data_IF_390907383014
#
_entry.id   IF_390907383014
#
_cell.length_a   1.000
_cell.length_b   1.000
_cell.length_c   1.000
_cell.angle_alpha   90.00
_cell.angle_beta   90.00
_cell.angle_gamma   90.00
#
_symmetry.space_group_name_H-M   'P 1'
#
loop_
_entity.id
_entity.type
_entity.pdbx_description
1 polymer ?
#
# COMPACT_ATOMS: atom_id res chain seq x y z
N UNK A 1 13.44 -28.79 -16.75
CA UNK A 1 15.21 -28.98 -16.41
C UNK A 1 15.49 -28.40 -15.05
N UNK A 2 16.09 -29.27 -14.36
CA UNK A 2 16.99 -28.53 -13.12
C UNK A 2 17.96 -27.74 -13.47
N UNK A 3 18.12 -27.63 -14.51
CA UNK A 3 19.05 -26.38 -14.09
C UNK A 3 18.79 -24.64 -14.48
N UNK A 4 17.65 -25.47 -14.90
CA UNK A 4 16.48 -23.66 -15.54
C UNK A 4 15.53 -23.33 -14.39
N UNK A 5 15.21 -24.52 -13.53
CA UNK A 5 14.80 -24.02 -11.87
C UNK A 5 15.86 -23.67 -10.98
N UNK A 6 16.95 -24.22 -11.05
CA UNK A 6 18.10 -23.66 -10.28
C UNK A 6 18.65 -21.92 -10.63
N UNK A 7 18.69 -21.98 -11.72
CA UNK A 7 18.72 -21.00 -12.43
C UNK A 7 17.98 -19.66 -12.04
N UNK A 8 16.75 -19.96 -12.15
CA UNK A 8 15.44 -18.80 -11.48
C UNK A 8 15.52 -18.80 -10.54
N UNK A 9 15.78 -19.54 -9.40
CA UNK A 9 15.55 -19.59 -7.91
C UNK A 9 16.86 -18.08 -7.77
N UNK A 10 18.22 -19.13 -7.94
CA UNK A 10 18.99 -18.32 -7.75
C UNK A 10 18.70 -16.24 -8.30
N UNK A 11 18.24 -16.09 -9.63
CA UNK A 11 17.88 -14.98 -9.73
C UNK A 11 17.02 -14.48 -9.14
N UNK A 12 15.68 -15.31 -8.79
CA UNK A 12 14.99 -14.70 -7.88
C UNK A 12 15.12 -14.15 -6.29
N UNK A 13 16.46 -14.83 -5.68
CA UNK A 13 17.00 -14.67 -4.77
C UNK A 13 17.82 -13.30 -4.28
N UNK A 14 18.63 -13.58 -5.65
CA UNK A 14 19.37 -11.82 -6.17
C UNK A 14 18.84 -11.20 -6.44
N UNK A 15 17.73 -10.64 -6.78
CA UNK A 15 16.48 -9.82 -7.19
C UNK A 15 16.10 -9.56 -5.67
N UNK A 16 15.65 -10.56 -5.12
CA UNK A 16 14.87 -9.60 -3.74
C UNK A 16 16.13 -9.40 -2.85
N UNK A 17 17.43 -9.71 -2.94
CA UNK A 17 18.30 -9.42 -1.74
C UNK A 17 18.55 -7.86 -2.99
N UNK A 18 18.49 -7.88 -3.64
CA UNK A 18 19.17 -6.17 -4.52
C UNK A 18 18.17 -5.08 -3.46
N UNK A 19 16.45 -5.47 -4.04
CA UNK A 19 15.61 -5.03 -3.49
C UNK A 19 15.68 -4.73 -2.39
N UNK A 20 15.69 -5.69 -1.36
CA UNK A 20 15.70 -5.33 0.17
C UNK A 20 17.13 -3.87 0.28
N UNK A 21 18.50 -4.25 -0.43
CA UNK A 21 19.30 -3.20 -0.04
C UNK A 21 18.54 -1.84 -0.73
N UNK A 22 18.19 -1.98 -1.41
CA UNK A 22 17.62 -0.94 -2.54
C UNK A 22 16.55 0.14 -1.57
N UNK A 23 15.59 -0.44 -1.05
CA UNK A 23 14.69 -0.36 0.25
C UNK A 23 15.07 0.63 1.11
N UNK A 24 16.44 -0.22 1.91
CA UNK A 24 17.28 0.66 2.76
C UNK A 24 17.83 1.70 2.25
N UNK A 25 18.74 1.65 1.04
CA UNK A 25 19.37 2.72 0.68
C UNK A 25 17.89 3.90 0.49
N UNK A 26 16.92 3.74 -0.22
CA UNK A 26 15.71 4.97 -0.51
C UNK A 26 15.74 5.40 1.23
N UNK A 27 15.23 4.55 1.92
CA UNK A 27 14.55 4.89 3.66
C UNK A 27 15.62 6.48 4.22
N UNK A 28 16.94 6.43 3.23
CA UNK A 28 17.76 7.48 4.11
C UNK A 28 18.14 8.39 3.21
N UNK A 29 17.47 8.35 2.31
CA UNK A 29 16.79 9.92 1.06
C UNK A 29 15.81 10.52 1.42
N UNK A 30 15.98 12.24 1.15
CA UNK A 30 14.87 12.77 1.05
C UNK A 30 13.87 13.30 0.21
N UNK A 31 14.49 12.68 -0.86
CA UNK A 31 13.65 12.89 -2.60
C UNK A 31 12.87 11.27 -2.69
N UNK A 32 11.35 12.24 -2.30
CA UNK A 32 10.49 11.20 -2.20
C UNK A 32 9.93 10.76 -3.52
N UNK A 33 10.05 11.63 -4.45
CA UNK A 33 9.95 11.00 -6.10
C UNK A 33 10.69 10.46 -6.46
N UNK A 34 12.13 10.70 -6.46
CA UNK A 34 13.35 9.90 -6.89
C UNK A 34 12.79 8.22 -6.54
N UNK A 35 12.45 8.01 -4.89
CA UNK A 35 12.28 6.96 -4.20
C UNK A 35 11.16 6.08 -4.41
N UNK A 36 10.16 6.83 -4.78
CA UNK A 36 8.84 6.01 -5.45
C UNK A 36 9.18 5.68 -6.73
N UNK A 37 10.01 6.29 -7.58
CA UNK A 37 10.61 6.25 -8.85
C UNK A 37 11.12 4.45 -8.72
N UNK A 38 11.96 4.75 -8.41
CA UNK A 38 13.53 3.15 -8.07
C UNK A 38 12.44 2.42 -7.26
N UNK A 39 12.00 2.23 -6.61
CA UNK A 39 11.11 1.41 -6.04
C UNK A 39 10.12 0.34 -6.91
N UNK A 40 9.12 1.47 -7.78
CA UNK A 40 8.00 1.05 -8.69
C UNK A 40 8.87 0.40 -9.44
N UNK A 41 10.47 0.68 -9.98
CA UNK A 41 11.09 -0.68 -10.73
C UNK A 41 11.69 -1.31 -10.54
N UNK A 42 12.16 -1.41 -9.20
CA UNK A 42 12.42 -2.42 -8.21
C UNK A 42 11.27 -3.63 -8.29
N UNK A 43 9.79 -2.93 -7.78
CA UNK A 43 8.98 -3.90 -7.96
C UNK A 43 8.73 -4.57 -9.22
N UNK A 44 8.53 -3.69 -10.42
CA UNK A 44 8.79 -4.38 -11.38
C UNK A 44 9.59 -5.56 -12.05
N UNK A 45 10.84 -4.91 -11.97
CA UNK A 45 12.12 -6.27 -12.22
C UNK A 45 11.27 -7.42 -11.31
N UNK A 46 11.63 -7.34 -10.13
CA UNK A 46 10.90 -8.82 -9.15
C UNK A 46 9.61 -9.27 -9.71
N UNK A 47 8.83 -8.52 -9.83
CA UNK A 47 7.42 -9.22 -10.65
C UNK A 47 7.37 -10.09 -11.82
N UNK A 48 8.33 -9.16 -13.00
CA UNK A 48 8.60 -9.96 -14.02
C UNK A 48 9.28 -11.17 -13.95
N UNK A 49 10.58 -11.36 -12.88
CA UNK A 49 11.51 -12.71 -13.05
C UNK A 49 10.41 -13.46 -12.25
N UNK A 50 9.32 -13.33 -11.42
CA UNK A 50 8.18 -14.30 -11.08
C UNK A 50 7.47 -14.51 -12.50
N UNK A 51 6.99 -13.88 -13.00
CA UNK A 51 6.03 -13.97 -14.01
C UNK A 51 7.30 -14.78 -15.07
N UNK A 52 8.38 -14.82 -15.57
CA UNK A 52 9.15 -15.82 -16.15
C UNK A 52 9.14 -17.44 -15.69
N UNK A 53 8.41 -17.52 -14.30
CA UNK A 53 8.30 -19.27 -13.84
C UNK A 53 7.06 -19.49 -14.88
N UNK A 54 6.49 -18.91 -15.88
CA UNK A 54 5.55 -19.60 -16.57
C UNK A 54 6.27 -19.95 -17.78
N UNK A 55 7.56 -19.96 -18.20
CA UNK A 55 8.06 -20.52 -18.96
C UNK A 55 8.83 -21.74 -18.93
N UNK A 56 9.34 -21.45 -17.19
CA UNK A 56 10.02 -23.06 -16.77
C UNK A 56 9.01 -23.66 -16.14
N UNK A 57 8.01 -23.70 -15.48
CA UNK A 57 7.57 -24.47 -14.70
C UNK A 57 6.38 -24.87 -15.11
N UNK A 58 5.88 -24.36 -16.10
CA UNK A 58 4.56 -25.03 -16.77
C UNK A 58 5.17 -25.67 -17.73
N UNK A 59 4.84 -27.03 -18.11
CA UNK A 59 5.35 -28.18 -19.00
C UNK A 59 3.96 -27.85 -19.44
N UNK A 60 4.06 -28.14 -21.63
CA UNK A 60 2.75 -27.76 -22.29
C UNK A 60 2.24 -29.36 -21.88
N UNK A 61 2.23 -30.30 -21.44
CA UNK A 61 1.73 -31.37 -21.28
C UNK A 61 0.96 -31.94 -20.48
N UNK A 62 1.24 -31.50 -19.06
CA UNK A 62 0.76 -31.40 -17.75
C UNK A 62 -0.74 -30.44 -17.25
N UNK A 63 -2.12 -30.89 -17.78
CA UNK A 63 -2.94 -29.84 -17.14
C UNK A 63 -2.75 -29.78 -15.92
N UNK A 64 -2.37 -30.13 -14.75
CA UNK A 64 -2.86 -29.76 -13.11
C UNK A 64 -1.65 -29.21 -12.78
N UNK A 65 -0.11 -29.19 -13.79
CA UNK A 65 1.30 -28.29 -13.23
C UNK A 65 0.34 -27.33 -13.20
N UNK A 66 -0.51 -26.92 -14.40
CA UNK A 66 -0.71 -25.35 -15.11
C UNK A 66 -1.41 -24.94 -14.20
N UNK A 67 -2.71 -25.81 -13.70
CA UNK A 67 -3.57 -25.14 -12.67
C UNK A 67 -3.00 -24.66 -11.63
N UNK A 68 -2.00 -25.37 -11.06
CA UNK A 68 -1.09 -25.49 -9.82
C UNK A 68 -0.25 -23.75 -9.92
N UNK A 69 0.09 -23.66 -10.81
CA UNK A 69 1.04 -22.61 -10.70
C UNK A 69 -0.03 -21.37 -11.42
N UNK A 70 -1.11 -21.90 -12.28
CA UNK A 70 -1.91 -20.92 -11.91
C UNK A 70 -2.60 -20.66 -10.49
N UNK A 71 -3.17 -21.13 -9.60
CA UNK A 71 -3.47 -21.12 -8.32
C UNK A 71 -1.81 -20.07 -7.54
N UNK A 72 -1.29 -20.27 -7.73
CA UNK A 72 0.03 -19.49 -7.35
C UNK A 72 0.33 -18.20 -7.73
N UNK A 73 0.41 -18.14 -9.33
CA UNK A 73 -0.06 -16.97 -9.70
C UNK A 73 -0.80 -15.48 -9.48
N UNK A 74 -1.83 -16.34 -9.04
CA UNK A 74 -3.60 -15.78 -8.68
C UNK A 74 -3.17 -15.33 -7.28
N UNK A 75 -2.80 -16.31 -6.27
CA UNK A 75 -1.90 -16.32 -4.57
C UNK A 75 -1.56 -14.67 -4.73
N UNK A 76 0.00 -15.22 -5.44
CA UNK A 76 0.81 -13.99 -5.38
C UNK A 76 0.41 -12.67 -5.63
N UNK A 77 -0.45 -12.38 -7.12
CA UNK A 77 -1.24 -11.60 -7.62
C UNK A 77 -2.26 -10.58 -6.47
N UNK A 78 -3.03 -11.26 -5.89
CA UNK A 78 -4.03 -11.07 -4.76
C UNK A 78 -2.74 -10.17 -3.69
N UNK A 79 -2.33 -11.25 -2.90
CA UNK A 79 -1.71 -10.85 -1.66
C UNK A 79 -0.78 -9.79 -2.17
N UNK A 80 0.16 -9.15 -3.28
CA UNK A 80 0.80 -8.72 -3.91
C UNK A 80 -0.64 -6.92 -4.03
N UNK A 81 -1.69 -7.37 -3.86
CA UNK A 81 -2.67 -6.34 -4.32
C UNK A 81 -2.52 -5.59 -3.03
N UNK A 82 -2.63 -6.39 -1.91
CA UNK A 82 -2.81 -5.65 -0.19
C UNK A 82 -1.63 -4.86 -0.13
N UNK A 83 -0.34 -5.13 -0.31
CA UNK A 83 0.72 -4.58 0.12
C UNK A 83 1.15 -3.16 -1.26
N UNK A 84 0.75 -3.33 -2.50
CA UNK A 84 0.90 -2.50 -3.16
C UNK A 84 -0.11 -1.38 -3.67
N UNK A 85 -1.53 -1.87 -3.64
CA UNK A 85 -2.65 -0.71 -4.08
C UNK A 85 -2.55 0.60 -3.44
N UNK A 86 -1.89 1.03 -2.04
CA UNK A 86 -1.39 2.38 -1.54
C UNK A 86 -1.29 3.16 -2.53
N UNK A 87 -0.73 3.68 -3.32
CA UNK A 87 -0.24 4.02 -5.15
C UNK A 87 -0.28 3.15 -6.48
N UNK A 88 -1.39 4.55 -7.12
CA UNK A 88 -1.69 3.41 -8.42
C UNK A 88 -0.28 2.90 -9.33
N UNK A 89 0.32 3.91 -9.18
CA UNK A 89 1.70 3.35 -9.88
C UNK A 89 2.48 2.35 -9.60
N UNK A 90 2.79 2.40 -8.30
CA UNK A 90 3.19 1.00 -7.51
C UNK A 90 2.57 -0.20 -7.69
N UNK A 91 1.22 -0.15 -7.78
CA UNK A 91 0.33 -1.14 -8.01
C UNK A 91 -0.04 -2.07 -9.77
N UNK A 92 0.51 -0.80 -10.82
CA UNK A 92 0.40 -1.14 -12.02
C UNK A 92 1.94 -1.69 -12.17
N UNK A 93 3.10 -1.13 -11.85
CA UNK A 93 4.44 -1.32 -11.26
C UNK A 93 3.95 -3.06 -11.14
N UNK A 94 3.78 -3.52 -10.47
CA UNK A 94 3.37 -4.45 -9.79
C UNK A 94 3.01 -5.65 -10.78
N UNK A 95 1.55 -4.76 -10.89
CA UNK A 95 0.73 -5.90 -11.81
C UNK A 95 0.80 -6.20 -13.25
N UNK A 96 1.09 -5.58 -13.82
CA UNK A 96 1.87 -5.63 -15.72
C UNK A 96 2.67 -6.37 -15.57
N UNK A 97 3.88 -6.25 -15.18
CA UNK A 97 5.15 -7.46 -14.89
C UNK A 97 4.86 -8.53 -14.90
N UNK A 98 3.81 -8.45 -13.67
CA UNK A 98 3.50 -10.18 -13.27
C UNK A 98 2.82 -11.15 -14.70
N UNK A 99 2.02 -10.50 -14.94
CA UNK A 99 1.20 -11.02 -16.05
C UNK A 99 1.58 -11.01 -17.33
N UNK A 100 2.15 -10.07 -17.58
CA UNK A 100 3.02 -9.84 -19.60
C UNK A 100 3.80 -11.36 -19.61
N UNK A 101 5.10 -12.15 -18.50
CA UNK A 101 4.99 -12.85 -19.61
C UNK A 101 4.25 -14.28 -19.30
N UNK A 102 2.56 -13.97 -18.49
CA UNK A 102 1.75 -15.28 -18.77
C UNK A 102 0.81 -15.38 -20.04
N UNK A 103 0.46 -13.45 -19.92
CA UNK A 103 -0.69 -13.56 -21.21
C UNK A 103 0.85 -14.06 -22.57
N UNK A 104 1.74 -13.60 -22.65
CA UNK A 104 2.93 -13.96 -23.75
C UNK A 104 2.63 -15.69 -24.04
N UNK A 105 3.06 -15.88 -22.70
CA UNK A 105 2.89 -17.43 -22.23
C UNK A 105 1.41 -18.20 -23.47
N UNK A 106 0.27 -17.65 -23.26
CA UNK A 106 -0.91 -18.35 -23.30
C UNK A 106 -1.05 -17.89 -24.84
N UNK A 107 -0.30 -17.00 -25.45
CA UNK A 107 -0.67 -16.78 -27.22
C UNK A 107 0.10 -17.37 -28.07
N UNK A 108 1.38 -18.00 -27.00
CA UNK A 108 2.25 -19.07 -27.85
C UNK A 108 1.76 -20.95 -27.86
N UNK A 109 1.04 -21.14 -26.76
CA UNK A 109 0.38 -21.99 -26.71
C UNK A 109 -1.30 -22.62 -26.77
N UNK A 110 -1.22 -23.24 -27.84
CA UNK A 110 -2.74 -22.89 -28.67
C UNK A 110 -3.54 -24.25 -27.79
N UNK A 111 -3.27 -25.25 -26.52
CA UNK A 111 -3.73 -26.22 -26.42
C UNK A 111 -5.51 -26.32 -25.98
N UNK A 112 -5.98 -26.54 -26.63
CA UNK A 112 -7.77 -26.56 -25.98
C UNK A 112 -7.87 -26.24 -24.28
N UNK A 113 -7.31 -27.11 -23.91
CA UNK A 113 -7.27 -26.80 -22.01
C UNK A 113 -7.01 -25.64 -21.90
N UNK A 114 -5.94 -24.45 -22.26
CA UNK A 114 -5.79 -23.70 -22.00
C UNK A 114 -6.59 -22.68 -22.28
N UNK A 115 -7.59 -22.65 -23.07
CA UNK A 115 -8.64 -21.46 -22.96
C UNK A 115 -9.43 -20.92 -21.90
N UNK A 116 -9.86 -21.95 -21.18
CA UNK A 116 -11.08 -21.89 -20.07
C UNK A 116 -9.90 -21.15 -18.90
N UNK A 117 -8.82 -21.80 -18.30
CA UNK A 117 -7.91 -21.32 -17.17
C UNK A 117 -7.48 -20.00 -18.11
N UNK A 118 -7.11 -19.43 -19.04
CA UNK A 118 -6.89 -18.09 -19.96
C UNK A 118 -7.81 -16.97 -19.86
N UNK A 119 -9.22 -17.82 -19.64
CA UNK A 119 -10.55 -16.61 -19.52
C UNK A 119 -10.58 -16.46 -18.27
N UNK A 120 -10.13 -17.46 -17.38
CA UNK A 120 -10.49 -16.62 -16.15
C UNK A 120 -9.36 -15.83 -15.81
N UNK A 121 -7.99 -16.16 -15.86
CA UNK A 121 -6.72 -15.66 -15.51
C UNK A 121 -7.25 -14.11 -16.07
N UNK A 122 -7.60 -13.68 -17.15
CA UNK A 122 -8.18 -12.56 -18.02
C UNK A 122 -8.97 -12.10 -16.86
N UNK A 123 -10.38 -12.42 -16.55
CA UNK A 123 -11.40 -12.18 -15.62
C UNK A 123 -10.50 -11.59 -14.52
N UNK A 124 -9.62 -12.47 -13.55
CA UNK A 124 -9.45 -12.40 -12.74
C UNK A 124 -7.93 -11.11 -12.48
N UNK A 125 -7.34 -10.95 -13.19
CA UNK A 125 -6.53 -9.84 -13.90
C UNK A 125 -7.22 -8.66 -13.86
N UNK A 126 -8.79 -8.14 -14.95
CA UNK A 126 -9.62 -7.62 -14.58
C UNK A 126 -9.93 -6.74 -12.97
N UNK A 127 -10.47 -7.74 -12.79
CA UNK A 127 -10.92 -8.06 -11.23
C UNK A 127 -10.14 -6.81 -10.12
N UNK A 128 -8.33 -7.77 -10.31
CA UNK A 128 -7.62 -7.03 -9.40
C UNK A 128 -7.11 -5.76 -10.00
N UNK A 129 -7.44 -5.04 -11.30
CA UNK A 129 -7.29 -3.92 -12.11
C UNK A 129 -8.47 -2.69 -11.50
N UNK A 130 -9.61 -3.42 -11.31
CA UNK A 130 -10.61 -2.71 -10.40
C UNK A 130 -10.30 -2.70 -8.96
N UNK A 131 -10.25 -3.36 -8.34
CA UNK A 131 -10.40 -3.68 -6.80
C UNK A 131 -9.07 -3.13 -6.48
N UNK A 132 -7.93 -2.75 -7.41
CA UNK A 132 -6.60 -2.25 -6.75
C UNK A 132 -7.02 -0.53 -7.02
N UNK A 133 -7.86 -0.27 -7.77
CA UNK A 133 -8.42 0.88 -8.35
C UNK A 133 -8.72 1.96 -6.96
N UNK A 134 -9.93 0.85 -6.65
CA UNK A 134 -11.20 1.30 -5.61
C UNK A 134 -9.94 1.35 -4.17
N UNK A 135 -9.31 0.28 -4.01
CA UNK A 135 -8.36 0.37 -2.87
C UNK A 135 -7.36 1.72 -2.52
N UNK A 136 -6.67 2.34 -3.76
CA UNK A 136 -6.08 3.30 -4.19
C UNK A 136 -6.62 4.49 -3.53
N UNK A 137 -8.13 4.35 -3.83
CA UNK A 137 -8.90 5.64 -3.82
C UNK A 137 -9.52 6.04 -2.18
N UNK A 138 -9.97 4.31 -1.81
CA UNK A 138 -9.98 4.23 -0.30
C UNK A 138 -8.54 4.69 0.66
N UNK A 139 -7.58 4.26 0.43
CA UNK A 139 -6.15 4.96 0.85
C UNK A 139 -6.22 6.31 1.18
N UNK A 140 -6.28 6.50 -0.17
CA UNK A 140 -5.98 8.13 -0.58
C UNK A 140 -7.25 9.20 0.75
N UNK A 141 -8.56 8.62 0.72
CA UNK A 141 -9.53 9.24 1.41
C UNK A 141 -9.32 8.76 2.90
N UNK A 142 -8.96 8.13 3.49
CA UNK A 142 -8.37 7.47 4.35
C UNK A 142 -7.28 8.13 5.07
N UNK A 143 -5.79 8.26 4.37
CA UNK A 143 -5.45 9.26 4.67
C UNK A 143 -5.63 10.86 5.15
N UNK A 144 -6.40 11.33 3.72
CA UNK A 144 -6.88 12.31 4.16
C UNK A 144 -7.73 12.95 5.47
N UNK A 145 -8.52 11.84 5.49
CA UNK A 145 -9.63 12.20 6.84
C UNK A 145 -8.80 12.37 8.00
N UNK A 146 -7.54 11.28 8.23
CA UNK A 146 -6.93 11.60 9.57
C UNK A 146 -6.09 12.60 9.68
N UNK A 147 -5.49 12.98 8.47
CA UNK A 147 -5.00 14.33 8.54
C UNK A 147 -5.97 15.24 9.26
N UNK A 148 -7.19 15.06 8.29
CA UNK A 148 -8.51 16.61 9.03
C UNK A 148 -8.55 15.92 10.32
N UNK A 149 -8.78 14.87 10.80
CA UNK A 149 -9.10 14.62 12.52
C UNK A 149 -8.01 14.82 13.29
N UNK A 150 -6.46 14.69 13.15
CA UNK A 150 -5.35 15.09 13.78
C UNK A 150 -5.50 16.66 13.93
N UNK A 151 -5.77 17.42 12.77
CA UNK A 151 -5.85 19.10 12.95
C UNK A 151 -7.26 19.89 13.58
N UNK A 152 -8.64 18.64 13.18
CA UNK A 152 -9.56 19.17 14.11
C UNK A 152 -9.26 18.84 15.62
N UNK A 153 -8.36 17.90 15.95
CA UNK A 153 -8.45 17.77 17.10
C UNK A 153 -7.41 18.59 17.86
N UNK A 154 -6.22 18.76 17.19
CA UNK A 154 -5.61 19.95 17.70
C UNK A 154 -6.24 21.51 18.13
N UNK A 155 -7.05 21.55 16.84
CA UNK A 155 -8.01 23.18 17.27
C UNK A 155 -9.14 22.88 18.29
N UNK A 156 -9.37 21.73 18.70
CA UNK A 156 -10.06 21.29 20.10
C UNK A 156 -9.23 21.93 21.41
N UNK A 157 -8.51 20.96 21.16
CA UNK A 157 -6.98 21.24 22.20
C UNK A 157 -6.66 22.69 22.62
N UNK A 158 -6.37 23.38 21.60
CA UNK A 158 -6.62 24.80 21.69
C UNK A 158 -7.93 25.43 21.99
N UNK A 159 -9.34 25.53 21.85
CA UNK A 159 -10.46 26.11 21.87
C UNK A 159 -10.64 25.60 23.59
N UNK A 160 -10.10 24.13 23.95
CA UNK A 160 -10.51 24.00 25.51
C UNK A 160 -9.71 24.75 26.33
N UNK A 161 -8.12 24.72 25.89
CA UNK A 161 -7.13 25.60 26.95
C UNK A 161 -7.64 26.77 26.98
N UNK A 162 -7.96 27.78 26.08
CA UNK A 162 -8.64 29.16 25.92
C UNK A 162 -9.98 29.44 26.61
N UNK A 163 -10.83 28.47 26.47
CA UNK A 163 -11.54 28.48 27.76
C UNK A 163 -11.95 28.15 28.99
N UNK A 164 -10.40 27.32 29.35
CA UNK A 164 -9.96 27.13 30.67
C UNK A 164 -9.43 28.47 30.84
N UNK A 165 -8.42 28.63 30.42
CA UNK A 165 -7.77 30.26 30.56
C UNK A 165 -9.07 31.30 30.96
N UNK A 166 -9.98 31.22 30.14
CA UNK A 166 -11.03 32.26 30.38
C UNK A 166 -11.87 32.34 31.59
N UNK A 167 -12.06 30.93 31.96
CA UNK A 167 -12.72 30.07 33.37
C UNK A 167 -11.81 30.84 34.70
N UNK A 168 -10.75 30.36 34.59
CA UNK A 168 -9.70 30.90 35.43
C UNK A 168 -9.71 32.57 36.18
N UNK A 169 -10.17 33.08 34.66
CA UNK A 169 -10.04 34.89 34.83
C UNK A 169 -11.09 35.19 35.70
N UNK A 170 -12.09 34.71 34.88
CA UNK A 170 -13.26 34.77 35.27
C UNK A 170 -13.47 34.28 37.16
N UNK A 171 -13.44 33.54 37.34
CA UNK A 171 -13.00 33.15 38.65
C UNK A 171 -11.94 34.14 39.76
N UNK A 172 -11.01 34.60 39.13
CA UNK A 172 -10.13 35.10 40.05
C UNK A 172 -10.49 36.87 40.39
N UNK A 173 -11.39 37.13 39.33
CA UNK A 173 -12.05 38.76 38.92
C UNK A 173 -13.25 38.29 39.85
N UNK A 174 -13.59 37.67 40.34
CA UNK A 174 -15.22 37.44 41.33
C UNK A 174 -14.43 37.07 42.33
N UNK A 175 -13.43 36.38 42.66
CA UNK A 175 -13.04 36.20 44.24
C UNK A 175 -11.89 37.97 44.88
N UNK A 176 -11.61 38.48 43.70
CA UNK A 176 -10.97 39.77 43.81
C UNK A 176 -12.48 40.65 43.95
N UNK A 177 -13.22 40.69 43.46
CA UNK A 177 -14.40 41.92 43.46
C UNK A 177 -14.78 41.30 44.63
N UNK A 178 -15.56 40.10 45.31
CA UNK A 178 -15.94 40.19 46.70
C UNK A 178 -14.82 40.34 47.61
N UNK A 179 -13.61 40.01 47.12
CA UNK A 179 -12.93 40.68 48.50
C UNK A 179 -12.90 41.81 48.93
N UNK A 180 -12.97 43.34 47.70
CA UNK A 180 -12.76 44.27 48.12
C UNK A 180 -14.11 44.87 47.92
N UNK A 181 -15.29 44.10 47.84
CA UNK A 181 -16.37 44.63 48.20
C UNK A 181 -16.98 44.41 49.93
N UNK A 182 -16.05 43.54 50.48
CA UNK A 182 -16.36 43.14 51.84
C UNK A 182 -15.60 44.21 53.16
N UNK A 183 -14.23 44.59 51.99
CA UNK A 183 -13.72 46.02 53.20
C UNK A 183 -14.32 46.94 53.43
N UNK A 184 -15.09 47.38 52.52
CA UNK A 184 -15.87 48.91 53.43
C UNK A 184 -17.34 48.66 53.72
N UNK A 185 -17.57 47.50 53.58
CA UNK A 185 -18.81 47.02 54.80
C UNK A 185 -18.28 46.53 55.60
N UNK A 186 -17.36 46.24 56.18
CA UNK A 186 -16.75 45.97 57.37
C UNK A 186 -16.40 47.29 58.54
N UNK A 187 -16.03 47.91 57.40
CA UNK A 187 -15.49 49.44 58.18
C UNK A 187 -17.03 50.33 58.42
N UNK A 188 -18.15 49.98 57.98
CA UNK A 188 -19.43 50.79 58.24
C UNK A 188 -20.43 49.86 59.25
N UNK A 189 -19.79 48.81 59.91
CA UNK A 189 -20.75 48.10 61.18
C UNK A 189 -19.59 48.72 62.01
#
# INVERSE_FOLDING_TARGET
DAFLFNAWFVLMAAVVVVRFFLIRAISNSDDVDRNLRLLNIAVGIVTFVWGLGWFIFVPTSEPVEYLLYQIISLTVLFVGMVGYCVDWKTFFSFVLPLKTPELIYIVFHHEVIIWPIALGSMVAFYLALKMGFLFSKSWEKSIALRFKNEKLFDQLVQEKNVSVAANIAKSEFIATASHDLRQPMQAIN
#
